data_IF_354583602700
#
_entry.id   IF_354583602700
#
_cell.length_a   1.000
_cell.length_b   1.000
_cell.length_c   1.000
_cell.angle_alpha   90.00
_cell.angle_beta   90.00
_cell.angle_gamma   90.00
#
_symmetry.space_group_name_H-M   'P 1'
#
loop_
_entity.id
_entity.type
_entity.pdbx_description
1 polymer ?
#
# COMPACT_ATOMS: atom_id res chain seq x y z
N UNK A 1 12.70 -7.11 -5.70
CA UNK A 1 12.86 -6.33 -4.42
C UNK A 1 11.80 -6.37 -4.47
N UNK A 2 11.40 -5.93 -2.56
CA UNK A 2 9.92 -5.91 -1.86
C UNK A 2 10.12 -5.94 -0.28
N UNK A 3 9.04 -4.97 0.10
CA UNK A 3 9.04 -4.47 1.58
C UNK A 3 8.19 -5.46 2.39
N UNK A 4 8.12 -5.37 3.40
CA UNK A 4 7.47 -6.46 4.95
C UNK A 4 6.30 -5.16 5.15
N UNK A 5 6.70 -3.84 5.16
CA UNK A 5 5.83 -2.53 5.99
C UNK A 5 4.39 -2.60 5.20
N UNK A 6 3.86 -3.52 4.89
CA UNK A 6 2.96 -3.45 4.09
C UNK A 6 1.69 -4.82 4.03
N UNK A 7 1.64 -5.62 3.02
CA UNK A 7 1.34 -6.59 2.97
C UNK A 7 1.39 -7.78 4.32
N UNK A 8 2.47 -7.79 4.45
CA UNK A 8 2.95 -8.58 5.07
C UNK A 8 2.76 -7.76 6.55
N UNK A 9 2.67 -6.72 7.06
CA UNK A 9 2.55 -6.57 8.48
C UNK A 9 2.93 -6.29 9.14
N UNK A 10 4.56 -6.34 9.05
CA UNK A 10 5.98 -6.39 9.65
C UNK A 10 7.13 -5.40 9.11
N UNK A 11 8.00 -5.66 9.52
CA UNK A 11 9.34 -4.42 9.32
C UNK A 11 10.58 -4.88 8.24
N UNK A 12 11.26 -3.93 7.36
CA UNK A 12 11.78 -4.66 6.80
C UNK A 12 11.59 -4.72 5.35
N UNK A 13 12.52 -4.78 4.33
CA UNK A 13 12.83 -4.94 2.53
C UNK A 13 13.64 -6.09 2.84
N UNK A 14 13.55 -6.90 1.60
CA UNK A 14 14.15 -7.99 0.75
C UNK A 14 14.17 -7.81 -0.63
N UNK A 15 15.68 -8.30 -1.31
CA UNK A 15 16.03 -8.87 -2.65
C UNK A 15 15.95 -9.95 -3.20
N UNK A 16 15.20 -10.57 -3.89
CA UNK A 16 14.96 -12.19 -4.12
C UNK A 16 15.99 -11.77 -5.65
N UNK A 17 16.27 -12.93 -6.00
CA UNK A 17 17.28 -13.23 -7.23
C UNK A 17 18.15 -14.97 -6.93
N UNK A 18 19.00 -14.79 -8.14
CA UNK A 18 19.71 -16.35 -8.29
C UNK A 18 20.84 -16.18 -7.25
N UNK A 19 21.50 -17.47 -7.39
CA UNK A 19 22.76 -17.33 -6.21
C UNK A 19 23.78 -16.09 -6.42
N UNK A 20 23.91 -15.92 -7.66
CA UNK A 20 25.05 -15.20 -7.78
C UNK A 20 25.06 -13.69 -7.97
N UNK A 21 23.71 -13.92 -8.35
CA UNK A 21 23.39 -11.92 -7.70
C UNK A 21 23.08 -12.11 -6.34
N UNK A 22 22.50 -13.24 -5.08
CA UNK A 22 22.69 -12.61 -3.89
C UNK A 22 24.22 -12.87 -3.28
N UNK A 23 24.53 -13.66 -3.85
CA UNK A 23 26.23 -13.48 -3.49
C UNK A 23 26.83 -11.90 -3.82
N UNK A 24 26.75 -11.72 -4.82
CA UNK A 24 27.04 -10.18 -5.00
C UNK A 24 26.81 -8.95 -4.33
N UNK A 25 25.21 -9.50 -4.23
CA UNK A 25 24.40 -8.26 -3.35
C UNK A 25 24.84 -8.50 -1.88
N UNK A 26 25.32 -9.63 -1.14
CA UNK A 26 25.77 -9.62 -0.25
C UNK A 26 27.28 -8.92 0.00
N UNK A 27 28.03 -8.91 -0.77
CA UNK A 27 29.41 -8.36 -0.99
C UNK A 27 29.44 -6.82 -1.35
N UNK A 28 28.28 -6.15 -1.85
CA UNK A 28 28.20 -5.30 -2.36
C UNK A 28 27.74 -4.38 -2.06
N UNK A 29 26.62 -4.37 -1.30
CA UNK A 29 25.34 -3.95 -0.81
C UNK A 29 26.09 -3.04 0.74
N UNK A 30 26.34 -2.12 0.65
CA UNK A 30 26.85 -0.96 1.89
C UNK A 30 25.29 -0.91 2.68
N UNK A 31 24.18 -1.03 2.57
CA UNK A 31 22.91 -1.24 3.60
C UNK A 31 22.89 -2.58 4.45
N UNK A 32 23.41 -3.45 3.25
CA UNK A 32 23.42 -4.80 4.14
C UNK A 32 24.57 -5.20 5.03
N UNK A 33 25.70 -5.20 4.56
CA UNK A 33 27.49 -4.68 5.25
C UNK A 33 27.07 -3.78 6.46
N UNK A 34 26.95 -2.75 6.58
CA UNK A 34 27.28 -1.85 7.47
C UNK A 34 25.62 -1.75 8.32
N UNK A 35 25.13 -2.33 8.40
CA UNK A 35 23.43 -2.24 9.49
C UNK A 35 23.26 -3.27 10.20
N UNK A 36 22.54 -3.08 11.01
CA UNK A 36 22.51 -4.59 11.74
C UNK A 36 21.38 -5.49 11.18
N UNK A 37 20.96 -7.02 11.62
CA UNK A 37 20.37 -7.68 11.19
C UNK A 37 18.65 -7.55 11.34
N UNK A 38 18.05 -8.05 10.80
CA UNK A 38 16.73 -7.72 11.44
C UNK A 38 16.23 -8.52 13.14
N UNK A 39 15.13 -7.78 13.71
CA UNK A 39 15.31 -8.57 14.79
C UNK A 39 14.04 -9.66 15.20
N UNK A 40 14.82 -11.02 15.86
CA UNK A 40 14.14 -12.17 15.56
C UNK A 40 12.94 -12.14 15.53
N UNK A 41 11.61 -11.40 16.73
CA UNK A 41 10.30 -11.25 16.40
C UNK A 41 10.10 -10.80 15.18
N UNK A 42 10.42 -9.63 14.49
CA UNK A 42 10.36 -9.02 13.19
C UNK A 42 10.26 -10.56 12.29
N UNK A 43 11.57 -11.18 11.89
CA UNK A 43 11.34 -12.38 10.88
C UNK A 43 10.86 -13.51 11.46
N UNK A 44 10.40 -13.60 12.45
CA UNK A 44 9.20 -14.91 12.85
C UNK A 44 7.81 -14.42 12.60
N UNK A 45 7.31 -12.92 12.65
CA UNK A 45 6.22 -12.33 11.81
C UNK A 45 6.32 -12.12 10.32
N UNK A 46 7.46 -12.16 9.98
CA UNK A 46 7.68 -12.03 8.01
C UNK A 46 7.37 -13.83 7.68
N UNK A 47 7.82 -14.84 8.50
CA UNK A 47 8.15 -16.02 8.09
C UNK A 47 6.79 -16.61 8.28
N UNK A 48 6.03 -16.39 9.47
CA UNK A 48 4.38 -16.55 9.36
C UNK A 48 3.39 -15.72 8.30
N UNK A 49 3.76 -15.15 8.26
CA UNK A 49 2.74 -13.47 7.05
C UNK A 49 3.08 -14.48 5.52
N UNK A 50 4.14 -15.02 5.12
CA UNK A 50 4.42 -15.84 4.37
C UNK A 50 3.93 -17.14 4.06
N UNK A 51 3.76 -18.04 5.12
CA UNK A 51 3.32 -19.37 5.20
C UNK A 51 1.39 -18.83 5.45
N UNK A 52 1.00 -18.00 5.92
CA UNK A 52 -0.35 -18.06 5.63
C UNK A 52 -1.15 -17.29 4.63
N UNK A 53 -0.10 -16.73 3.55
CA UNK A 53 -0.29 -16.15 2.20
C UNK A 53 -0.05 -17.56 1.58
N UNK A 54 0.48 -18.17 2.10
CA UNK A 54 0.82 -19.38 0.26
C UNK A 54 -0.32 -20.64 0.84
N UNK A 55 -0.58 -20.90 2.22
CA UNK A 55 -1.80 -21.27 1.98
C UNK A 55 -3.30 -21.19 2.27
N UNK A 56 -3.32 -19.94 2.30
CA UNK A 56 -5.13 -19.54 2.01
C UNK A 56 -5.15 -18.60 0.88
N UNK A 57 -6.19 -18.36 -0.05
CA UNK A 57 -6.08 -17.02 -0.58
C UNK A 57 -7.80 -16.32 -0.36
N UNK A 58 -8.19 -16.57 1.17
CA UNK A 58 -9.27 -15.91 1.56
C UNK A 58 -9.37 -14.42 1.77
N UNK A 59 -8.14 -13.85 2.25
CA UNK A 59 -7.52 -12.69 2.38
C UNK A 59 -7.59 -11.82 1.05
N UNK A 60 -7.00 -12.53 0.32
CA UNK A 60 -6.83 -11.73 -1.12
C UNK A 60 -8.49 -11.70 -1.98
N UNK A 61 -8.84 -12.89 -1.91
CA UNK A 61 -10.24 -12.54 -2.44
C UNK A 61 -11.46 -11.73 -1.98
N UNK A 62 -10.65 -11.39 -0.40
CA UNK A 62 -11.66 -10.39 0.56
C UNK A 62 -11.28 -9.08 0.08
N UNK A 63 -9.94 -8.61 -0.16
CA UNK A 63 -9.20 -7.55 -0.77
C UNK A 63 -9.85 -7.52 -2.12
N UNK A 64 -10.09 -8.05 -2.88
CA UNK A 64 -10.46 -7.09 -4.54
C UNK A 64 -11.42 -7.51 -4.34
N UNK A 65 -12.52 -8.43 -3.77
CA UNK A 65 -14.22 -8.25 -3.18
C UNK A 65 -14.50 -6.56 -2.95
N UNK A 66 -13.48 -6.44 -2.24
CA UNK A 66 -13.95 -4.76 -1.00
C UNK A 66 -13.43 -3.80 -2.66
N UNK A 67 -12.32 -4.06 -2.92
CA UNK A 67 -11.79 -2.93 -3.90
C UNK A 67 -13.06 -3.13 -5.33
N UNK A 68 -13.48 -3.67 -5.59
CA UNK A 68 -14.60 -3.58 -7.12
C UNK A 68 -15.88 -3.33 -6.19
N UNK A 69 -16.23 -3.48 -4.82
CA UNK A 69 -16.90 -2.83 -4.51
C UNK A 69 -17.14 -1.43 -3.96
N UNK A 70 -16.28 -0.95 -3.30
CA UNK A 70 -15.57 0.44 -3.13
C UNK A 70 -15.83 0.96 -4.91
N UNK A 71 -15.21 0.46 -5.89
CA UNK A 71 -14.76 1.28 -7.43
C UNK A 71 -16.53 1.04 -7.71
N UNK A 72 -16.84 0.53 -7.72
CA UNK A 72 -18.37 0.32 -7.96
C UNK A 72 -19.37 1.59 -7.58
N UNK A 73 -19.75 1.75 -6.63
CA UNK A 73 -19.83 2.45 -5.43
C UNK A 73 -19.98 3.91 -5.98
N UNK A 74 -18.67 3.69 -5.13
CA UNK A 74 -17.88 5.23 -5.99
C UNK A 74 -18.37 5.80 -7.33
N UNK A 75 -18.59 4.80 -8.32
CA UNK A 75 -18.91 5.32 -9.34
C UNK A 75 -20.16 5.62 -10.02
N UNK A 76 -21.08 4.83 -8.92
CA UNK A 76 -22.96 4.88 -8.71
C UNK A 76 -22.72 6.36 -8.45
N UNK A 77 -22.19 7.16 -7.26
CA UNK A 77 -22.09 8.41 -7.14
C UNK A 77 -21.65 9.60 -7.45
N UNK A 78 -20.37 8.84 -9.24
CA UNK A 78 -20.34 10.11 -9.70
C UNK A 78 -18.77 10.40 -9.58
N UNK A 79 -17.99 9.76 -8.32
CA UNK A 79 -16.67 9.66 -8.53
C UNK A 79 -15.87 9.46 -9.73
N UNK A 80 -15.18 9.82 -10.07
CA UNK A 80 -14.16 9.21 -10.89
C UNK A 80 -12.51 8.38 -9.83
N UNK A 81 -12.61 7.00 -10.18
CA UNK A 81 -11.56 6.50 -9.46
C UNK A 81 -10.29 6.57 -10.52
N UNK A 82 -10.44 6.77 -11.77
CA UNK A 82 -8.82 7.19 -12.36
C UNK A 82 -9.09 5.56 -13.48
N UNK A 83 -8.00 5.13 -13.65
CA UNK A 83 -7.62 4.13 -14.70
C UNK A 83 -7.33 2.97 -13.46
N UNK A 84 -8.20 2.83 -12.28
CA UNK A 84 -7.00 2.00 -11.39
C UNK A 84 -7.68 0.63 -11.80
N UNK A 85 -6.81 -0.47 -11.67
CA UNK A 85 -7.19 -1.97 -12.14
C UNK A 85 -6.80 -2.50 -10.65
N UNK A 86 -5.68 -1.86 -9.89
CA UNK A 86 -5.59 -2.94 -8.26
C UNK A 86 -6.31 -2.35 -6.96
N UNK A 87 -6.36 -3.00 -5.85
CA UNK A 87 -7.17 -2.60 -4.75
C UNK A 87 -6.53 -0.98 -4.46
N UNK A 88 -6.15 -0.75 -4.81
CA UNK A 88 -5.46 0.89 -4.67
C UNK A 88 -6.63 1.85 -5.31
N UNK A 89 -7.61 2.03 -4.51
CA UNK A 89 -8.65 2.66 -5.09
C UNK A 89 -8.46 4.26 -5.21
N UNK A 90 -8.05 5.49 -5.78
CA UNK A 90 -7.84 7.03 -5.54
C UNK A 90 -9.42 7.02 -6.32
N UNK A 91 -9.98 8.20 -5.25
CA UNK A 91 -10.87 9.21 -5.93
C UNK A 91 -10.25 10.44 -6.15
N UNK A 92 -10.50 10.77 -7.43
CA UNK A 92 -9.63 12.20 -8.11
C UNK A 92 -10.92 13.48 -8.33
N UNK A 93 -9.84 13.91 -7.02
CA UNK A 93 -10.58 15.41 -6.76
C UNK A 93 -9.91 16.58 -7.61
N UNK A 94 -8.89 16.43 -8.07
CA UNK A 94 -8.01 17.60 -8.84
C UNK A 94 -7.32 18.85 -7.69
N UNK A 95 -7.89 20.03 -7.51
CA UNK A 95 -7.60 20.83 -6.78
C UNK A 95 -6.79 20.32 -5.37
N UNK A 96 -6.14 20.67 -4.88
CA UNK A 96 -5.27 20.53 -3.96
C UNK A 96 -6.33 20.79 -2.31
N UNK A 97 -6.41 21.89 -2.28
CA UNK A 97 -7.35 22.87 -1.10
C UNK A 97 -8.43 22.06 -0.96
N UNK A 98 -9.61 21.75 -2.12
CA UNK A 98 -10.75 20.71 -2.08
C UNK A 98 -10.25 19.13 -1.46
N UNK A 99 -9.29 18.07 -1.97
CA UNK A 99 -8.81 17.63 -1.36
C UNK A 99 -9.03 16.86 0.03
N UNK A 100 -7.96 18.27 0.53
CA UNK A 100 -7.61 18.43 1.79
C UNK A 100 -8.88 19.00 2.82
N UNK A 101 -9.60 19.87 2.13
CA UNK A 101 -11.21 20.22 3.02
C UNK A 101 -12.24 18.83 2.74
N UNK A 102 -12.13 17.88 1.78
CA UNK A 102 -13.04 17.04 1.89
C UNK A 102 -11.64 15.57 2.73
N UNK A 103 -11.24 15.51 3.18
CA UNK A 103 -10.39 14.41 3.60
C UNK A 103 -10.65 14.89 5.18
N UNK A 104 -10.67 16.72 5.31
CA UNK A 104 -10.96 16.77 6.79
C UNK A 104 -12.16 16.10 7.28
N UNK A 105 -13.39 17.23 6.50
CA UNK A 105 -14.93 16.51 6.66
C UNK A 105 -15.13 14.91 6.87
N UNK A 106 -14.84 14.65 5.65
CA UNK A 106 -14.86 12.94 6.06
C UNK A 106 -14.03 12.30 7.52
N UNK A 107 -13.21 12.63 8.26
CA UNK A 107 -12.91 12.54 9.56
C UNK A 107 -13.46 13.18 10.42
N UNK A 108 -13.61 14.81 10.37
CA UNK A 108 -14.83 15.23 11.23
C UNK A 108 -15.77 14.79 11.93
N UNK A 109 -16.45 14.65 10.21
CA UNK A 109 -17.84 14.77 10.28
C UNK A 109 -18.60 13.55 10.16
N UNK A 110 -17.49 12.56 9.33
CA UNK A 110 -18.43 10.96 9.69
C UNK A 110 -17.10 9.93 10.11
N UNK A 111 -16.09 10.49 11.01
CA UNK A 111 -15.58 9.69 11.34
C UNK A 111 -14.46 8.48 10.42
N UNK A 112 -14.27 9.12 9.16
CA UNK A 112 -13.36 8.22 7.71
C UNK A 112 -12.19 9.06 7.62
N UNK A 113 -11.35 7.98 8.57
CA UNK A 113 -9.77 8.70 7.73
C UNK A 113 -9.33 8.28 6.53
N UNK A 114 -9.69 9.29 5.50
CA UNK A 114 -9.54 9.31 3.92
C UNK A 114 -8.03 10.07 4.09
N UNK A 115 -6.93 9.46 3.38
CA UNK A 115 -6.04 9.96 3.25
C UNK A 115 -5.99 10.57 2.12
N UNK A 116 -5.64 11.99 2.22
CA UNK A 116 -5.63 13.22 1.11
C UNK A 116 -3.82 13.09 0.65
N UNK A 117 -3.39 12.52 -0.67
CA UNK A 117 -2.78 12.35 -1.36
C UNK A 117 -2.54 14.03 -2.54
N UNK A 118 -1.29 14.99 -2.19
CA UNK A 118 -1.32 16.21 -2.83
C UNK A 118 -0.01 16.42 -2.87
N UNK A 119 0.21 17.57 -4.22
CA UNK A 119 1.84 17.58 -4.67
C UNK A 119 2.94 17.52 -2.92
N UNK A 120 4.02 17.28 -3.22
CA UNK A 120 4.52 16.81 -3.86
C UNK A 120 4.45 15.70 -4.65
N UNK A 121 3.64 14.54 -3.85
CA UNK A 121 3.40 13.30 -4.12
C UNK A 121 2.99 13.03 -5.29
N UNK A 122 1.76 13.36 -5.64
CA UNK A 122 1.57 13.94 -7.32
C UNK A 122 1.49 15.42 -7.78
N UNK A 123 1.12 15.17 -8.83
CA UNK A 123 1.37 16.53 -10.01
C UNK A 123 -0.04 17.48 -9.48
N UNK A 124 0.40 18.67 -9.57
CA UNK A 124 -0.71 19.50 -9.19
C UNK A 124 -1.71 19.46 -10.55
N UNK A 125 -2.93 19.55 -9.75
CA UNK A 125 -3.84 19.23 -10.42
C UNK A 125 -4.85 17.96 -10.50
N UNK A 126 -3.57 17.06 -9.64
CA UNK A 126 -4.22 15.42 -9.74
C UNK A 126 -4.21 15.23 -8.42
N UNK A 127 -4.84 15.81 -6.86
CA UNK A 127 -4.94 15.82 -5.90
C UNK A 127 -6.12 14.70 -5.97
N UNK A 128 -6.16 13.90 -5.06
CA UNK A 128 -6.86 12.62 -4.50
C UNK A 128 -7.04 12.08 -3.52
N UNK A 129 -7.80 11.64 -2.93
CA UNK A 129 -8.17 11.05 -1.93
C UNK A 129 -7.36 9.65 -2.13
N UNK A 130 -6.63 8.97 -1.41
CA UNK A 130 -6.57 7.49 -1.65
C UNK A 130 -6.89 6.52 -0.45
N UNK A 131 -7.47 5.69 -1.11
CA UNK A 131 -8.22 4.52 -0.46
C UNK A 131 -7.70 2.99 -0.34
N UNK A 132 -7.41 2.72 0.57
CA UNK A 132 -6.81 0.81 0.28
C UNK A 132 -8.09 0.15 1.35
N UNK A 133 -8.87 -0.30 0.66
CA UNK A 133 -9.95 -1.64 1.08
C UNK A 133 -9.08 -3.03 2.08
N UNK A 134 -9.59 -3.68 2.91
CA UNK A 134 -8.41 -4.70 3.41
C UNK A 134 -9.54 -5.86 3.09
#
# INVERSE_FOLDING_TARGET
>A
MGTFSKAIGAMGGFVAGDEDLMRLMKQRSRPFLFSSALDPPEVGAVLKAIEIMERDDTLLKKLWHNASLLKSELSKIGFSTGNSKTPITPVMIGKEKDTLDLSRILYEEHSVFASPIVYPTVAQGTSRIRLMPS
#
